data_IF_499468771418
#
_entry.id   IF_499468771418
#
_cell.length_a   1.000
_cell.length_b   1.000
_cell.length_c   1.000
_cell.angle_alpha   90.00
_cell.angle_beta   90.00
_cell.angle_gamma   90.00
#
_symmetry.space_group_name_H-M   'P 1'
#
loop_
_entity.id
_entity.type
_entity.pdbx_description
1 polymer ?
#
# COMPACT_ATOMS: atom_id res chain seq x y z
N UNK A 1 -8.27 12.33 1.00
CA UNK A 1 -7.29 11.17 0.74
C UNK A 1 -7.91 10.30 -0.11
N UNK A 2 -8.36 9.51 -1.36
CA UNK A 2 -9.25 8.24 -1.49
C UNK A 2 -8.24 6.96 -1.39
N UNK A 3 -8.75 5.62 -0.92
CA UNK A 3 -8.42 4.64 -0.10
C UNK A 3 -8.33 3.48 -1.51
N UNK A 4 -9.26 3.66 -2.72
CA UNK A 4 -9.14 3.30 -3.45
C UNK A 4 -8.46 3.85 -4.74
N UNK A 5 -7.74 5.00 -4.75
CA UNK A 5 -6.49 5.72 -5.44
C UNK A 5 -5.45 4.70 -5.04
N UNK A 6 -5.35 4.84 -3.80
CA UNK A 6 -3.85 4.67 -3.31
C UNK A 6 -3.64 2.70 -3.64
N UNK A 7 -4.76 1.80 -2.94
CA UNK A 7 -4.68 0.09 -3.70
C UNK A 7 -4.70 0.43 -5.29
N UNK A 8 -4.88 0.79 -5.91
CA UNK A 8 -4.41 1.05 -7.31
C UNK A 8 -3.24 1.59 -8.06
N UNK A 9 -2.58 2.20 -7.30
CA UNK A 9 -0.89 2.79 -7.28
C UNK A 9 -0.39 1.25 -6.93
N UNK A 10 -0.54 1.07 -6.07
CA UNK A 10 0.32 -0.26 -5.64
C UNK A 10 0.20 -1.32 -6.48
N UNK A 11 -1.16 -1.55 -6.99
CA UNK A 11 -1.21 -2.99 -8.09
C UNK A 11 -0.63 -2.54 -9.33
N UNK A 12 -0.73 -1.11 -9.94
CA UNK A 12 -0.02 -0.93 -11.29
C UNK A 12 1.59 -0.74 -11.17
N UNK A 13 2.26 -0.79 -10.00
CA UNK A 13 3.78 -0.69 -9.14
C UNK A 13 3.81 -2.27 -9.01
N UNK A 14 2.91 -3.05 -8.30
CA UNK A 14 3.54 -4.46 -7.93
C UNK A 14 4.10 -5.22 -9.34
N UNK A 15 3.80 -5.30 -10.71
CA UNK A 15 4.87 -6.34 -11.67
C UNK A 15 5.68 -5.71 -11.87
N UNK A 16 6.54 -4.60 -11.50
CA UNK A 16 7.73 -3.90 -11.74
C UNK A 16 8.82 -4.20 -10.45
N UNK A 17 8.21 -4.58 -9.12
CA UNK A 17 8.95 -4.59 -8.20
C UNK A 17 8.57 -5.96 -7.61
N UNK A 18 9.47 -6.60 -6.59
CA UNK A 18 9.66 -7.57 -5.90
C UNK A 18 8.23 -7.52 -4.58
N UNK A 19 7.46 -7.90 -4.47
CA UNK A 19 5.97 -8.31 -3.33
C UNK A 19 6.53 -8.16 -2.05
N UNK A 20 8.12 -8.47 -1.50
CA UNK A 20 8.95 -7.69 -0.20
C UNK A 20 9.13 -6.11 0.03
N UNK A 21 8.87 -5.80 -0.97
CA UNK A 21 9.33 -3.85 -1.14
C UNK A 21 8.02 -3.26 -1.28
N UNK A 22 6.89 -4.01 -1.30
CA UNK A 22 5.63 -3.48 -1.15
C UNK A 22 5.07 -1.69 0.11
N UNK A 23 6.07 -2.19 1.03
CA UNK A 23 5.51 -1.35 1.87
C UNK A 23 6.07 -0.34 1.87
N UNK A 24 7.44 -0.21 0.58
CA UNK A 24 7.86 1.40 -0.17
C UNK A 24 7.21 2.38 -1.09
N UNK A 25 6.16 1.50 -1.53
CA UNK A 25 4.74 2.11 -1.99
C UNK A 25 3.78 2.82 -1.68
N UNK A 26 3.79 2.24 0.40
CA UNK A 26 3.21 2.64 1.12
C UNK A 26 3.29 4.06 1.22
N UNK A 27 2.59 5.25 1.87
CA UNK A 27 2.25 6.40 1.95
C UNK A 27 3.45 6.61 3.77
N UNK A 28 3.88 7.44 4.35
CA UNK A 28 4.68 7.43 5.53
C UNK A 28 3.34 7.28 6.25
N UNK A 29 2.35 7.71 6.15
CA UNK A 29 1.66 7.30 7.07
C UNK A 29 0.65 6.41 7.24
N UNK A 30 0.88 4.78 6.56
CA UNK A 30 -0.43 4.37 6.37
C UNK A 30 -0.23 3.50 7.52
N UNK A 31 -0.90 3.70 8.94
CA UNK A 31 -1.48 3.30 9.83
C UNK A 31 -1.91 1.74 9.39
N UNK A 32 -2.16 0.34 8.93
CA UNK A 32 -3.00 -0.75 9.45
C UNK A 32 -3.54 -0.51 10.64
N UNK A 33 -4.96 -0.13 10.88
CA UNK A 33 -5.56 0.20 12.02
C UNK A 33 -5.89 -1.51 12.17
N UNK A 34 -4.92 -1.50 12.94
CA UNK A 34 -5.01 -3.20 13.58
C UNK A 34 -6.25 -2.55 14.39
N UNK A 35 -7.54 -2.86 14.26
CA UNK A 35 -8.66 -3.15 15.17
C UNK A 35 -7.82 -3.99 15.72
N UNK A 36 -7.41 -4.23 17.05
CA UNK A 36 -7.58 -5.67 17.98
C UNK A 36 -9.02 -5.61 18.38
N UNK A 37 -9.27 -7.09 17.79
CA UNK A 37 -10.58 -7.34 18.68
C UNK A 37 -9.90 -8.74 19.95
#
# INVERSE_FOLDING_TARGET
HDPHAYLKDVLERLPTQPASRVHELLPHRWQPTITAG
#
